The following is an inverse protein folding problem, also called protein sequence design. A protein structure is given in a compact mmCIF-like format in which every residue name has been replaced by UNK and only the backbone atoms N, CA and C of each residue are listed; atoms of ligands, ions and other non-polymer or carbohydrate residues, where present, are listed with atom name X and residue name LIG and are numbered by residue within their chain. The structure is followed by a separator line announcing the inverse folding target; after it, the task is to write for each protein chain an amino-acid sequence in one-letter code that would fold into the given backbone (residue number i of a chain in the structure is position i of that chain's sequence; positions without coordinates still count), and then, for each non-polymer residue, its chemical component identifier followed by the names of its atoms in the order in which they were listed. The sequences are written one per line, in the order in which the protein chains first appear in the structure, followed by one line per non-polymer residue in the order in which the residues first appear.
data_IF_736672533973
#
_entry.id   IF_736672533973
#
_cell.length_a   1.000
_cell.length_b   1.000
_cell.length_c   1.000
_cell.angle_alpha   90.00
_cell.angle_beta   90.00
_cell.angle_gamma   90.00
#
_symmetry.space_group_name_H-M   'P 1'
#
loop_
_entity.id
_entity.type
_entity.pdbx_description
1 polymer ?
#
# COMPACT_ATOMS: atom_id res chain seq x y z
N UNK A 1 9.60 2.23 31.15
CA UNK A 1 10.67 2.57 30.11
C UNK A 1 10.03 1.49 28.91
N UNK A 2 9.68 0.34 29.07
CA UNK A 2 8.94 -0.68 27.98
C UNK A 2 7.71 0.11 27.31
N UNK A 3 7.22 1.36 27.49
CA UNK A 3 5.88 1.62 26.87
C UNK A 3 6.64 2.61 25.42
N UNK A 4 7.89 3.29 25.78
CA UNK A 4 8.77 3.81 24.87
C UNK A 4 9.55 3.04 23.76
N UNK A 5 10.17 2.43 24.27
CA UNK A 5 10.88 1.16 23.02
C UNK A 5 9.57 0.57 22.30
N UNK A 6 8.39 0.13 23.15
CA UNK A 6 7.36 -0.61 22.04
C UNK A 6 6.86 0.74 20.86
N UNK A 7 6.55 1.71 21.36
CA UNK A 7 6.35 2.76 20.55
C UNK A 7 7.49 3.04 19.49
N UNK A 8 9.04 2.74 19.47
CA UNK A 8 9.81 2.60 18.76
C UNK A 8 9.78 1.61 17.66
N UNK A 9 9.24 0.45 18.17
CA UNK A 9 8.90 -0.66 17.13
C UNK A 9 7.99 -0.56 16.22
N UNK A 10 6.88 -0.18 16.65
CA UNK A 10 5.29 -0.02 16.40
C UNK A 10 5.28 0.59 14.71
N UNK A 11 6.13 1.82 14.16
CA UNK A 11 6.39 2.75 13.35
C UNK A 11 7.40 1.53 12.23
N UNK A 12 8.54 1.00 12.53
CA UNK A 12 8.60 -0.20 11.70
C UNK A 12 8.10 -1.34 11.21
N UNK A 13 7.26 -1.67 12.62
CA UNK A 13 5.95 -3.08 12.59
C UNK A 13 4.99 -2.40 11.41
N UNK A 14 4.01 -0.96 11.60
CA UNK A 14 3.30 -0.79 11.18
C UNK A 14 3.78 -0.12 9.51
N UNK A 15 4.69 0.02 8.80
CA UNK A 15 5.55 0.36 7.88
C UNK A 15 5.43 -1.28 7.08
N UNK A 16 6.14 -2.26 7.61
CA UNK A 16 6.25 -3.57 7.23
C UNK A 16 4.73 -4.64 7.02
N UNK A 17 4.02 -3.98 7.34
CA UNK A 17 2.46 -3.72 7.38
C UNK A 17 1.79 -3.84 6.29
N UNK A 18 2.11 -2.18 6.10
CA UNK A 18 1.51 -1.78 5.22
C UNK A 18 2.59 -1.63 3.87
N UNK A 19 3.91 -2.45 3.63
CA UNK A 19 4.31 -3.02 2.49
C UNK A 19 3.39 -3.56 0.72
N UNK A 20 2.82 -4.21 1.22
CA UNK A 20 1.90 -5.25 0.50
C UNK A 20 1.41 -3.92 -0.76
N UNK A 21 0.81 -2.98 0.04
CA UNK A 21 -0.15 -1.91 -0.42
C UNK A 21 0.83 -0.46 -1.25
N UNK A 22 2.07 -0.82 -1.47
CA UNK A 22 3.34 0.02 -1.44
C UNK A 22 4.04 -0.48 -3.00
N UNK A 23 3.90 -2.00 -2.41
CA UNK A 23 4.30 -2.79 -3.91
C UNK A 23 3.25 -2.48 -5.24
N UNK A 24 2.17 -2.85 -4.69
CA UNK A 24 0.98 -2.74 -5.56
C UNK A 24 0.42 -1.64 -5.95
N UNK A 25 0.65 -0.51 -5.50
CA UNK A 25 0.43 0.82 -6.23
C UNK A 25 2.14 0.98 -7.15
N UNK A 26 3.18 0.73 -6.92
CA UNK A 26 4.32 0.68 -7.78
C UNK A 26 4.40 -0.39 -8.75
N UNK A 27 3.27 -1.30 -8.65
CA UNK A 27 3.84 -2.92 -9.59
C UNK A 27 2.53 -2.18 -10.40
N UNK A 28 1.39 -1.44 -10.33
CA UNK A 28 0.42 -1.10 -10.85
C UNK A 28 1.22 0.30 -11.82
N UNK A 29 2.24 1.13 -11.53
CA UNK A 29 2.50 2.09 -12.68
C UNK A 29 3.78 1.07 -13.32
N UNK A 30 4.66 0.23 -13.17
CA UNK A 30 5.01 -0.49 -13.48
C UNK A 30 4.02 -1.47 -15.20
N UNK A 31 3.56 -2.26 -14.19
CA UNK A 31 2.20 -2.57 -15.51
C UNK A 31 1.59 -1.56 -16.56
N UNK A 32 1.52 -0.61 -15.76
CA UNK A 32 1.06 0.46 -17.25
C UNK A 32 2.09 0.72 -18.32
N UNK A 33 3.42 0.52 -17.77
CA UNK A 33 4.78 1.22 -18.42
C UNK A 33 4.85 0.22 -19.61
N UNK A 34 4.63 -1.07 -19.03
CA UNK A 34 5.08 -1.86 -20.17
C UNK A 34 3.91 -3.00 -20.84
N UNK A 35 2.92 -2.92 -19.92
CA UNK A 35 1.55 -3.83 -20.54
C UNK A 35 0.30 -2.81 -21.11
N UNK A 36 0.35 -3.03 -22.26
CA UNK A 36 -0.80 -2.02 -22.55
C UNK A 36 -2.11 -2.50 -21.90
N UNK A 37 -2.33 -1.26 -20.96
CA UNK A 37 -3.87 -0.95 -20.23
C UNK A 37 -5.51 -0.49 -20.73
N UNK A 38 -6.12 -1.19 -20.76
CA UNK A 38 -7.51 -1.14 -21.30
C UNK A 38 -8.43 -0.23 -20.07
N UNK A 39 -8.14 0.92 -20.25
CA UNK A 39 -9.25 1.57 -19.10
C UNK A 39 -10.36 0.72 -18.88
N UNK A 40 -10.31 1.10 -17.42
CA UNK A 40 -11.94 0.26 -16.58
C UNK A 40 -13.07 0.91 -17.02
N UNK A 41 -12.95 2.36 -16.92
CA UNK A 41 -14.20 3.21 -17.50
C UNK A 41 -14.71 3.34 -19.04
N UNK A 42 -13.73 2.49 -19.73
CA UNK A 42 -13.93 2.28 -21.20
C UNK A 42 -13.79 3.43 -21.94
N UNK A 43 -13.49 4.72 -21.67
CA UNK A 43 -13.68 5.99 -21.67
C UNK A 43 -14.68 6.56 -21.70
N UNK A 44 -16.01 6.17 -20.84
CA UNK A 44 -17.07 6.62 -20.45
C UNK A 44 -16.96 7.93 -19.47
N UNK A 45 -17.92 8.89 -19.92
CA UNK A 45 -17.71 10.03 -18.74
C UNK A 45 -19.33 9.52 -18.18
N UNK A 46 -19.10 10.06 -16.90
CA UNK A 46 -20.01 10.41 -15.60
C UNK A 46 -21.12 11.68 -16.32
N UNK A 47 -22.41 11.81 -15.23
CA UNK A 47 -23.41 12.66 -15.52
C UNK A 47 -22.57 14.13 -15.28
N UNK A 48 -21.86 13.88 -14.82
CA UNK A 48 -21.15 15.69 -14.63
C UNK A 48 -20.04 16.11 -16.47
N UNK A 49 -20.13 15.62 -17.01
CA UNK A 49 -19.56 15.23 -18.71
C UNK A 49 -17.59 14.97 -18.24
N UNK A 50 -17.37 14.55 -17.03
CA UNK A 50 -15.84 14.10 -16.88
C UNK A 50 -16.26 12.92 -16.75
N UNK A 51 -14.73 12.03 -17.54
CA UNK A 51 -14.36 10.75 -17.13
C UNK A 51 -14.20 10.27 -16.01
N UNK A 52 -15.49 8.89 -15.66
CA UNK A 52 -15.74 8.38 -14.36
C UNK A 52 -13.84 8.02 -13.71
N UNK A 53 -12.63 7.63 -14.10
CA UNK A 53 -11.72 7.13 -13.52
C UNK A 53 -10.46 8.06 -14.36
N UNK A 54 -10.85 7.83 -15.93
CA UNK A 54 -9.58 8.42 -17.06
C UNK A 54 -8.28 7.28 -17.14
N UNK A 55 -8.10 7.44 -18.14
CA UNK A 55 -7.17 6.49 -18.64
C UNK A 55 -6.05 5.87 -17.92
N UNK A 56 -5.61 6.35 -16.53
CA UNK A 56 -4.81 5.34 -15.92
C UNK A 56 -5.25 4.68 -15.35
N UNK A 57 -6.33 4.28 -14.70
CA UNK A 57 -6.81 3.04 -14.20
C UNK A 57 -7.35 2.27 -15.24
N UNK A 58 -6.59 0.83 -15.44
CA UNK A 58 -6.78 -0.07 -15.96
C UNK A 58 -6.81 -1.77 -15.53
N UNK A 59 -7.10 -2.02 -16.24
CA UNK A 59 -7.46 -3.84 -15.76
C UNK A 59 -5.97 -4.36 -15.40
N UNK A 60 -5.24 -3.88 -16.41
CA UNK A 60 -3.52 -4.67 -16.40
C UNK A 60 -2.97 -4.03 -15.12
N UNK A 61 -3.33 -3.10 -14.74
CA UNK A 61 -2.58 -1.75 -13.52
C UNK A 61 -3.20 -2.77 -12.61
N UNK A 62 -4.44 -2.81 -12.48
CA UNK A 62 -5.44 -3.31 -11.42
C UNK A 62 -5.22 -4.83 -10.72
N UNK A 63 -4.92 -5.66 -12.15
CA UNK A 63 -5.06 -7.29 -11.57
C UNK A 63 -3.30 -7.34 -11.40
N UNK A 64 -2.47 -6.81 -12.21
CA UNK A 64 -1.22 -7.15 -12.36
C UNK A 64 -0.47 -5.96 -10.61
N UNK A 65 -0.94 -5.00 -10.40
CA UNK A 65 -0.77 -4.55 -9.21
C UNK A 65 -1.22 -5.36 -8.05
N UNK A 66 -2.31 -6.19 -8.07
CA UNK A 66 -2.75 -6.75 -6.78
C UNK A 66 -1.82 -7.96 -6.64
N UNK A 67 -1.37 -8.75 -7.52
CA UNK A 67 -0.82 -9.70 -7.89
C UNK A 67 0.83 -9.51 -7.24
N UNK A 68 1.05 -8.32 -7.52
CA UNK A 68 2.74 -8.08 -7.38
C UNK A 68 2.79 -7.86 -5.46
N UNK A 69 1.57 -6.72 -5.25
CA UNK A 69 1.21 -6.40 -4.28
C UNK A 69 1.29 -7.62 -3.39
N UNK A 70 0.44 -8.21 -3.29
CA UNK A 70 -0.05 -9.84 -2.65
C UNK A 70 1.52 -11.20 -2.54
N UNK A 71 2.30 -10.65 -4.12
CA UNK A 71 3.27 -11.68 -3.91
C UNK A 71 4.24 -10.91 -2.98
N UNK A 72 4.59 -10.21 -3.16
CA UNK A 72 5.49 -9.04 -2.15
C UNK A 72 4.83 -9.30 -0.71
N UNK A 73 3.77 -9.84 -0.23
CA UNK A 73 3.23 -9.97 1.16
C UNK A 73 3.60 -11.51 1.26
N UNK A 74 3.48 -12.12 0.49
CA UNK A 74 4.19 -13.68 0.59
C UNK A 74 5.59 -13.91 0.97
N UNK A 75 6.40 -13.05 0.04
CA UNK A 75 7.58 -13.19 0.26
C UNK A 75 7.96 -12.72 1.59
N UNK A 76 7.70 -11.44 2.11
CA UNK A 76 7.71 -10.77 3.42
C UNK A 76 7.48 -11.61 4.77
N UNK A 77 5.99 -12.65 3.89
CA UNK A 77 5.71 -13.40 5.26
C UNK A 77 6.91 -14.89 5.56
N UNK A 78 7.83 -15.19 4.33
CA UNK A 78 8.63 -16.19 4.16
C UNK A 78 9.78 -15.59 5.13
N UNK A 79 10.04 -14.67 4.94
CA UNK A 79 11.40 -13.77 5.00
C UNK A 79 11.11 -13.70 7.09
N UNK A 80 10.15 -13.45 7.64
CA UNK A 80 9.04 -13.63 8.38
C UNK A 80 9.38 -14.65 9.55
N UNK A 81 9.09 -16.00 8.93
CA UNK A 81 9.15 -16.99 9.39
C UNK A 81 10.39 -17.81 9.10
N UNK A 82 11.23 -17.67 8.52
CA UNK A 82 12.67 -17.74 8.12
C UNK A 82 13.56 -17.12 9.68
N UNK A 83 13.57 -16.23 10.14
CA UNK A 83 13.50 -15.46 11.30
C UNK A 83 13.31 -15.62 12.69
N UNK A 84 12.07 -16.20 12.23
CA UNK A 84 11.44 -17.06 13.31
C UNK A 84 12.33 -18.26 13.78
N UNK A 85 12.38 -19.11 12.50
CA UNK A 85 12.44 -19.73 13.01
C UNK A 85 14.39 -19.90 13.85
N UNK A 86 15.22 -19.46 13.01
CA UNK A 86 16.49 -18.60 13.31
C UNK A 86 16.60 -18.18 14.73
N UNK A 87 15.66 -17.12 15.35
CA UNK A 87 15.39 -16.50 16.75
C UNK A 87 15.32 -17.98 17.33
N UNK A 88 14.30 -18.87 17.17
CA UNK A 88 13.92 -19.87 18.06
C UNK A 88 14.82 -21.13 18.17
N UNK A 89 16.03 -21.36 17.28
CA UNK A 89 17.21 -21.94 17.33
C UNK A 89 18.13 -21.26 18.18
N UNK A 90 17.98 -20.01 18.40
CA UNK A 90 19.22 -18.99 19.71
C UNK A 90 18.77 -18.88 21.29
N UNK A 91 17.32 -18.59 20.92
CA UNK A 91 16.35 -18.67 21.63
C UNK A 91 16.28 -20.01 23.11
N UNK A 92 17.47 -20.73 23.32
CA UNK A 92 18.26 -20.89 24.53
C UNK A 92 19.00 -20.44 25.54
N UNK A 93 19.15 -18.26 25.21
CA UNK A 93 19.15 -17.65 25.67
C UNK A 93 18.68 -16.29 26.24
N UNK A 94 17.53 -16.23 26.37
CA UNK A 94 16.92 -15.33 26.91
C UNK A 94 16.20 -14.12 26.84
N UNK A 95 16.25 -13.57 26.09
CA UNK A 95 15.71 -12.56 25.26
C UNK A 95 14.29 -12.32 25.15
N UNK A 96 13.09 -11.41 25.42
CA UNK A 96 12.36 -11.46 25.20
C UNK A 96 12.28 -10.42 23.55
N UNK A 97 12.09 -11.34 22.31
CA UNK A 97 12.34 -11.38 20.66
C UNK A 97 11.56 -10.23 19.91
N UNK A 98 11.45 -8.95 19.83
CA UNK A 98 10.79 -8.26 19.22
C UNK A 98 10.09 -8.70 17.96
N UNK A 99 11.23 -9.54 17.38
CA UNK A 99 10.94 -10.77 16.48
C UNK A 99 8.99 -11.15 16.25
N UNK A 100 8.96 -11.77 17.45
CA UNK A 100 7.86 -12.30 17.69
C UNK A 100 6.61 -11.66 18.00
N UNK A 101 6.68 -10.51 17.19
CA UNK A 101 5.24 -9.48 17.51
C UNK A 101 4.40 -10.39 16.72
N UNK A 102 2.99 -10.53 16.73
CA UNK A 102 1.70 -10.99 16.61
C UNK A 102 1.92 -10.71 14.77
N UNK A 103 2.08 -9.36 14.61
CA UNK A 103 1.61 -8.78 13.62
C UNK A 103 2.63 -9.27 12.37
N UNK A 104 4.04 -9.82 12.83
CA UNK A 104 4.89 -9.65 11.53
C UNK A 104 4.54 -11.57 11.31
N UNK A 105 4.11 -12.34 11.99
CA UNK A 105 3.69 -13.62 11.43
C UNK A 105 2.24 -13.51 10.58
N UNK A 106 1.50 -12.34 10.92
CA UNK A 106 0.20 -12.36 10.19
C UNK A 106 -0.44 -11.52 8.76
N UNK A 107 1.14 -11.73 7.92
CA UNK A 107 0.79 -10.83 7.04
C UNK A 107 0.68 -12.58 5.45
N UNK A 108 -0.76 -13.18 5.89
CA UNK A 108 -1.35 -14.26 5.32
C UNK A 108 -1.58 -13.61 4.27
N UNK A 109 -1.91 -14.60 2.73
CA UNK A 109 -2.09 -14.29 1.67
C UNK A 109 -3.15 -13.81 1.53
N UNK A 110 -4.55 -13.94 2.19
CA UNK A 110 -5.40 -13.32 1.98
C UNK A 110 -5.35 -11.73 2.77
N UNK A 111 -4.44 -11.12 3.80
CA UNK A 111 -4.30 -10.06 3.93
C UNK A 111 -3.37 -9.40 2.85
N UNK A 112 -2.16 -9.71 2.68
CA UNK A 112 -1.26 -9.74 1.26
C UNK A 112 -2.29 -9.18 0.00
N UNK A 113 -3.06 -9.91 -0.08
CA UNK A 113 -4.13 -9.07 -0.82
C UNK A 113 -5.50 -8.38 -1.01
N UNK A 114 -6.00 -8.73 0.63
CA UNK A 114 -6.74 -7.70 0.68
C UNK A 114 -6.22 -5.79 0.90
N UNK A 115 -4.58 -6.20 1.29
CA UNK A 115 -3.98 -4.42 1.33
C UNK A 115 -3.50 -4.26 -0.23
N UNK A 116 -3.39 -5.19 -1.01
CA UNK A 116 -2.87 -4.79 -2.45
C UNK A 116 -3.83 -4.44 -2.77
N UNK A 117 -4.80 -5.10 -3.19
CA UNK A 117 -6.22 -4.92 -3.53
C UNK A 117 -6.89 -3.84 -3.45
N UNK A 118 -7.11 -3.20 -2.08
CA UNK A 118 -7.56 -1.88 -1.37
C UNK A 118 -6.98 -1.07 -1.44
N UNK A 119 -5.53 -1.09 -1.73
CA UNK A 119 -4.89 -0.01 -2.41
C UNK A 119 -4.86 0.38 -3.89
N UNK A 120 -5.64 -0.17 -4.74
CA UNK A 120 -5.56 0.03 -5.70
C UNK A 120 -7.14 0.30 -6.07
N UNK A 121 -8.31 0.08 -5.53
CA UNK A 121 -9.10 0.27 -5.12
C UNK A 121 -9.17 1.92 -4.46
N UNK A 122 -8.43 1.84 -3.46
CA UNK A 122 -8.27 3.63 -2.76
C UNK A 122 -7.96 4.52 -4.08
N UNK A 123 -7.10 4.27 -4.82
CA UNK A 123 -6.59 4.89 -5.48
C UNK A 123 -7.53 5.23 -7.18
N UNK A 124 -8.12 4.15 -6.51
CA UNK A 124 -9.45 4.42 -8.29
C UNK A 124 -10.25 5.44 -7.63
N UNK A 125 -11.08 5.36 -6.58
CA UNK A 125 -11.56 6.14 -5.67
C UNK A 125 -11.21 7.45 -5.57
N UNK A 126 -9.68 7.31 -4.80
CA UNK A 126 -9.39 9.21 -5.24
C UNK A 126 -9.35 9.95 -6.72
N UNK A 127 -8.99 8.70 -7.98
CA UNK A 127 -9.51 9.29 -9.09
C UNK A 127 -10.51 9.61 -9.58
N UNK A 128 -12.11 8.61 -8.93
CA UNK A 128 -12.61 8.95 -9.55
C UNK A 128 -13.20 10.76 -8.75
N UNK A 129 -12.58 11.15 -7.59
CA UNK A 129 -12.86 12.08 -6.59
C UNK A 129 -12.39 13.23 -7.47
N UNK A 130 -11.08 13.23 -8.27
CA UNK A 130 -10.26 13.50 -9.51
C UNK A 130 -10.78 14.81 -9.96
N UNK A 131 -11.81 13.54 -10.34
CA UNK A 131 -12.74 13.88 -12.30
C UNK A 131 -13.65 14.54 -11.72
N UNK A 132 -14.58 14.17 -10.77
CA UNK A 132 -15.44 14.98 -9.85
C UNK A 132 -15.50 16.60 -9.38
N UNK A 133 -13.86 16.62 -9.23
CA UNK A 133 -13.39 18.10 -9.37
C UNK A 133 -12.90 19.00 -10.55
N UNK A 134 -12.81 18.18 -11.65
CA UNK A 134 -12.65 18.66 -13.09
C UNK A 134 -11.31 18.82 -13.27
N UNK A 135 -10.39 17.55 -12.32
CA UNK A 135 -8.85 17.71 -12.49
C UNK A 135 -8.88 16.78 -13.14
N UNK A 136 -7.58 17.10 -14.44
CA UNK A 136 -7.37 16.31 -15.35
C UNK A 136 -6.48 15.06 -14.96
N UNK A 137 -5.94 13.57 -15.98
CA UNK A 137 -4.95 12.68 -15.37
C UNK A 137 -4.03 13.30 -15.20
N UNK A 138 -3.10 13.05 -14.19
CA UNK A 138 -1.86 13.37 -14.09
C UNK A 138 -1.84 15.16 -13.18
N UNK A 139 -3.06 15.57 -12.96
CA UNK A 139 -3.15 16.74 -12.34
C UNK A 139 -2.92 16.72 -10.97
N UNK A 140 -2.00 17.89 -10.03
CA UNK A 140 -1.54 16.85 -8.74
C UNK A 140 -2.75 17.46 -7.60
N UNK A 141 -2.76 16.54 -6.68
CA UNK A 141 -4.25 16.75 -5.94
C UNK A 141 -3.47 16.50 -4.04
N UNK A 142 -2.95 17.64 -3.75
CA UNK A 142 -2.41 16.94 -2.84
C UNK A 142 -3.06 16.32 -1.49
N UNK A 143 -2.68 16.01 -0.68
CA UNK A 143 -3.47 14.76 0.41
C UNK A 143 -3.84 14.07 -0.25
N UNK A 144 -4.97 14.35 -1.27
CA UNK A 144 -5.41 13.04 -1.86
C UNK A 144 -4.20 11.87 -2.70
N UNK A 145 -3.65 12.55 -3.48
CA UNK A 145 -2.75 11.44 -4.44
C UNK A 145 -1.92 10.86 -3.58
N UNK A 146 -1.67 11.21 -1.76
CA UNK A 146 -0.63 10.81 -1.10
C UNK A 146 -1.25 9.49 -0.31
N UNK A 147 -2.78 9.82 0.41
CA UNK A 147 -3.61 8.85 1.10
C UNK A 147 -4.37 8.08 0.32
N UNK A 148 -4.88 8.33 -0.62
CA UNK A 148 -5.85 7.48 -1.14
C UNK A 148 -5.66 5.92 -1.52
N UNK A 149 -4.53 5.57 -1.64
CA UNK A 149 -4.26 3.82 -1.96
C UNK A 149 -4.18 3.28 -0.18
N UNK A 150 -3.44 4.73 0.49
CA UNK A 150 -3.28 3.76 1.89
C UNK A 150 -4.82 3.76 2.76
N UNK A 151 -5.74 4.76 2.20
CA UNK A 151 -6.88 4.72 3.18
C UNK A 151 -7.09 3.24 2.79
N UNK A 152 -7.45 3.01 1.40
CA UNK A 152 -8.12 1.82 0.71
C UNK A 152 -7.76 0.58 1.00
N UNK A 153 -6.35 0.16 1.44
CA UNK A 153 -5.49 -0.56 2.05
C UNK A 153 -5.87 -0.87 3.05
N UNK A 154 -5.90 -0.05 4.02
CA UNK A 154 -6.61 -0.11 5.80
C UNK A 154 -7.93 -0.49 5.86
N UNK A 155 -8.92 0.17 4.98
CA UNK A 155 -10.30 -0.19 5.04
C UNK A 155 -10.44 -1.70 4.22
N UNK A 156 -9.64 -2.00 3.67
CA UNK A 156 -10.14 -3.34 3.10
C UNK A 156 -9.54 -4.80 4.11
N UNK A 157 -8.25 -4.12 4.71
CA UNK A 157 -7.46 -5.34 5.75
C UNK A 157 -8.41 -5.17 6.80
N UNK A 158 -9.46 -4.17 7.19
CA UNK A 158 -10.52 -4.43 8.33
C UNK A 158 -11.45 -5.45 8.11
N UNK A 159 -11.56 -6.16 7.07
CA UNK A 159 -12.38 -7.51 6.55
C UNK A 159 -11.75 -8.53 7.68
N UNK A 160 -10.22 -8.47 7.53
CA UNK A 160 -9.74 -9.31 9.26
C UNK A 160 -9.94 -8.27 10.33
N UNK A 161 -10.88 -8.10 10.65
CA UNK A 161 -11.20 -6.78 11.72
C UNK A 161 -10.59 -7.43 13.57
N UNK A 162 -10.77 -9.09 13.30
CA UNK A 162 -10.22 -9.63 14.89
C UNK A 162 -8.61 -9.84 15.17
N UNK A 163 -8.03 -9.24 13.82
CA UNK A 163 -6.76 -9.49 14.31
C UNK A 163 -6.20 -8.02 14.58
N UNK A 164 -6.67 -6.56 13.72
CA UNK A 164 -6.12 -5.99 13.93
C UNK A 164 -6.68 -5.09 15.38
N UNK A 165 -5.36 -5.20 16.15
CA UNK A 165 -6.13 -4.56 17.52
C UNK A 165 -5.54 -2.91 17.26
N UNK A 166 -6.41 -2.08 18.06
CA UNK A 166 -6.50 -0.44 18.20
C UNK A 166 -5.45 0.04 18.26
N UNK A 167 -4.29 -0.79 19.09
CA UNK A 167 -2.96 -0.32 19.67
C UNK A 167 -2.30 -0.53 18.59
N UNK A 168 -2.23 -1.31 17.19
CA UNK A 168 -1.32 -1.48 15.85
C UNK A 168 -2.23 -0.35 14.76
N UNK A 169 -3.30 -0.04 14.96
CA UNK A 169 -3.78 0.85 14.01
C UNK A 169 -3.34 2.51 14.06
N UNK A 170 -3.48 2.90 15.23
CA UNK A 170 -2.94 4.17 15.49
C UNK A 170 -1.40 4.68 15.10
N UNK A 171 -0.28 3.38 15.21
CA UNK A 171 0.91 4.00 14.93
C UNK A 171 0.69 3.42 13.31
N UNK A 172 0.07 2.96 12.66
CA UNK A 172 0.10 3.03 10.92
C UNK A 172 -0.36 4.13 10.75
N UNK A 173 -1.11 4.04 11.11
CA UNK A 173 -2.02 5.91 10.90
C UNK A 173 -1.31 6.96 10.88
N UNK A 174 -0.46 7.17 12.15
CA UNK A 174 0.95 7.99 12.35
C UNK A 174 1.72 8.06 11.74
N UNK A 175 2.44 6.50 11.08
CA UNK A 175 3.19 6.14 9.96
C UNK A 175 3.09 6.75 8.38
N UNK A 176 1.39 6.69 8.25
CA UNK A 176 0.89 6.91 7.09
C UNK A 176 0.76 8.60 7.11
N UNK A 177 0.44 9.43 8.14
CA UNK A 177 0.52 10.78 8.13
C UNK A 177 2.00 11.62 8.19
N UNK A 178 2.74 10.67 8.30
CA UNK A 178 4.03 11.36 8.60
C UNK A 178 5.51 11.00 7.72
N UNK A 179 5.49 9.67 7.42
CA UNK A 179 6.47 9.18 6.51
C UNK A 179 5.91 9.10 4.99
N UNK A 180 4.46 8.80 5.18
CA UNK A 180 3.73 7.93 3.57
C UNK A 180 4.26 9.61 2.34
N UNK A 181 3.80 11.09 2.88
CA UNK A 181 3.98 11.80 2.20
C UNK A 181 5.55 12.23 1.65
N UNK A 182 7.09 12.02 2.45
CA UNK A 182 8.14 12.08 2.55
C UNK A 182 8.33 10.67 0.88
N UNK A 183 7.72 9.52 1.44
CA UNK A 183 7.88 8.07 0.58
C UNK A 183 7.52 8.44 -1.07
N UNK A 184 6.09 8.69 -1.02
CA UNK A 184 5.10 9.39 -2.16
C UNK A 184 6.18 10.38 -2.99
N UNK A 185 6.91 11.64 -2.35
CA UNK A 185 7.45 12.20 -2.81
C UNK A 185 8.50 11.73 -3.64
N UNK A 186 9.04 10.91 -2.84
CA UNK A 186 10.49 10.08 -2.99
C UNK A 186 10.38 9.08 -4.48
N UNK A 187 9.34 8.37 -4.18
CA UNK A 187 9.08 7.28 -5.11
C UNK A 187 8.34 8.23 -6.77
N UNK A 188 7.37 9.22 -6.29
CA UNK A 188 7.44 9.57 -7.60
C UNK A 188 8.43 10.33 -8.36
N UNK A 189 9.25 11.22 -7.78
CA UNK A 189 10.59 11.42 -8.22
C UNK A 189 11.19 10.96 -9.32
N UNK A 190 11.42 9.37 -8.46
CA UNK A 190 12.20 8.40 -8.81
C UNK A 190 11.40 7.62 -10.06
N UNK A 191 10.49 7.60 -9.94
CA UNK A 191 9.62 7.07 -11.01
C UNK A 191 9.81 8.26 -12.23
N UNK A 192 9.81 9.27 -12.04
CA UNK A 192 10.04 10.28 -13.31
C UNK A 192 11.13 10.40 -13.76
N UNK A 193 12.24 9.98 -12.81
CA UNK A 193 13.54 10.29 -13.51
C UNK A 193 13.98 9.09 -14.05
N UNK A 194 13.42 7.52 -14.00
CA UNK A 194 13.20 6.51 -14.68
C UNK A 194 12.47 6.53 -15.75
N UNK A 195 11.73 7.58 -15.89
CA UNK A 195 10.89 7.62 -17.21
C UNK A 195 9.71 6.35 -17.23
N UNK A 196 9.26 6.35 -15.67
CA UNK A 196 7.99 5.58 -15.77
C UNK A 196 6.67 5.96 -15.36
N UNK A 197 6.95 7.58 -14.79
CA UNK A 197 5.88 8.59 -15.03
C UNK A 197 6.21 9.81 -15.54
N UNK A 198 4.79 10.52 -16.06
CA UNK A 198 5.65 11.73 -17.00
C UNK A 198 5.21 12.98 -16.01
N UNK A 199 5.06 12.68 -14.81
CA UNK A 199 5.30 14.25 -13.81
C UNK A 199 5.99 12.88 -12.51
N UNK A 200 6.38 14.69 -11.51
CA UNK A 200 7.25 14.43 -10.70
C UNK A 200 6.63 14.11 -9.69
N UNK A 201 5.47 14.34 -9.36
CA UNK A 201 4.51 14.35 -8.01
C UNK A 201 3.76 13.02 -7.59
#
# INVERSE_FOLDING_TARGET
MQTLLDFLWIIPIGFFYILPAYFANGGAVLMGKYIKGRPIDLGKNFFDDQRILGDGKTWQGLLGGTLIGTFGGFVMWLIVLGAVAAAKFEYNFGFADPICHPILYDMTILRGFLLAFGALMGDMIGSFIKRRFKRERGAKFPILDQLDFILGAVLFSLIEFWVINFLIVWPILLFVIIVTPVLHVVANRSAFKLGLKNEPW
#
